data_IF_040055688542
#
_entry.id   IF_040055688542
#
_cell.length_a   1.000
_cell.length_b   1.000
_cell.length_c   1.000
_cell.angle_alpha   90.00
_cell.angle_beta   90.00
_cell.angle_gamma   90.00
#
_symmetry.space_group_name_H-M   'P 1'
#
loop_
_entity.id
_entity.type
_entity.pdbx_description
1 polymer ?
#
# COMPACT_ATOMS: atom_id res chain seq x y z
N UNK A 1 3.34 7.35 -1.41
CA UNK A 1 2.40 7.88 -0.50
C UNK A 1 1.03 7.80 -0.35
N UNK A 2 0.24 7.22 0.80
CA UNK A 2 -1.11 7.28 0.69
C UNK A 2 -1.67 8.08 2.11
N UNK A 3 -2.65 9.64 1.24
CA UNK A 3 -2.80 10.27 2.39
C UNK A 3 -4.81 10.14 2.55
N UNK A 4 -4.74 11.09 3.81
CA UNK A 4 -6.46 10.40 3.94
C UNK A 4 -6.57 11.87 5.08
N UNK A 5 -7.96 12.59 5.07
CA UNK A 5 -8.53 12.69 6.09
C UNK A 5 -9.03 12.37 7.36
N UNK A 6 -9.27 10.66 7.25
CA UNK A 6 -9.61 9.70 8.43
C UNK A 6 -8.97 10.22 9.24
N UNK A 7 -9.45 9.38 10.58
CA UNK A 7 -9.15 9.71 11.72
C UNK A 7 -7.87 8.79 11.98
N UNK A 8 -7.66 8.05 11.29
CA UNK A 8 -6.40 6.73 11.44
C UNK A 8 -5.75 6.89 10.03
N UNK A 9 -4.45 6.62 9.53
CA UNK A 9 -4.27 6.10 8.38
C UNK A 9 -4.61 4.92 7.59
N UNK A 10 -5.02 5.13 6.59
CA UNK A 10 -5.80 4.15 5.97
C UNK A 10 -4.60 3.34 4.63
N UNK A 11 -4.83 1.93 4.44
CA UNK A 11 -4.01 1.30 3.63
C UNK A 11 -4.52 1.80 1.91
N UNK A 12 -3.84 1.51 1.57
CA UNK A 12 -4.61 0.84 -0.15
C UNK A 12 -5.25 -0.09 -0.24
N UNK A 13 -6.68 -0.18 -1.34
CA UNK A 13 -7.06 -1.09 -1.67
C UNK A 13 -6.42 -2.18 -2.40
N UNK A 14 -7.46 -3.35 -2.30
CA UNK A 14 -6.91 -4.23 -3.01
C UNK A 14 -6.15 -4.00 -4.33
N UNK A 15 -7.04 -3.70 -5.13
CA UNK A 15 -6.97 -3.02 -6.84
C UNK A 15 -5.63 -2.21 -6.99
N UNK A 16 -5.31 -0.86 -6.15
CA UNK A 16 -4.10 -0.33 -6.09
C UNK A 16 -2.72 -1.33 -5.26
N UNK A 17 -3.31 -2.33 -4.51
CA UNK A 17 -1.79 -3.23 -4.11
C UNK A 17 -1.36 -3.90 -5.55
N UNK A 18 -2.21 -4.28 -6.05
CA UNK A 18 -1.78 -5.34 -7.28
C UNK A 18 -1.62 -4.63 -8.42
N UNK A 19 -1.90 -3.38 -8.22
CA UNK A 19 -1.27 -2.86 -9.81
C UNK A 19 0.27 -2.17 -9.06
N UNK A 20 0.22 -1.56 -7.95
CA UNK A 20 1.43 -1.63 -7.54
C UNK A 20 2.65 -2.63 -7.71
N UNK A 21 2.12 -4.01 -7.11
CA UNK A 21 3.26 -5.09 -6.94
C UNK A 21 3.56 -6.03 -8.52
N UNK A 22 3.18 -4.60 -9.74
CA UNK A 22 3.60 -5.20 -10.91
C UNK A 22 4.60 -4.19 -11.19
N UNK A 23 4.55 -3.17 -10.55
CA UNK A 23 5.75 -2.12 -10.78
C UNK A 23 7.06 -2.07 -9.92
N UNK A 24 6.83 -2.67 -8.71
CA UNK A 24 7.65 -2.46 -7.94
C UNK A 24 6.84 -3.70 -6.59
N UNK A 25 7.13 -4.94 -6.30
CA UNK A 25 6.57 -5.92 -5.48
C UNK A 25 6.55 -5.43 -3.75
N UNK A 26 8.27 -4.75 -3.62
CA UNK A 26 8.98 -4.53 -2.66
C UNK A 26 8.63 -3.21 -2.13
N UNK A 27 7.76 -2.47 -2.51
CA UNK A 27 7.60 -1.06 -2.57
C UNK A 27 7.23 -0.75 -0.84
N UNK A 28 7.85 0.59 -0.31
CA UNK A 28 7.58 1.54 1.30
C UNK A 28 5.99 1.71 0.58
N UNK A 29 5.45 1.21 1.71
CA UNK A 29 3.85 2.19 1.79
C UNK A 29 3.90 3.03 3.06
N UNK A 30 4.07 4.42 2.96
CA UNK A 30 4.10 5.07 3.81
C UNK A 30 2.70 5.65 4.17
N UNK A 31 1.74 5.66 4.60
CA UNK A 31 0.57 6.13 5.13
C UNK A 31 0.33 7.40 6.00
N UNK A 32 -0.59 8.16 5.49
CA UNK A 32 -0.95 9.46 6.16
C UNK A 32 -2.11 10.22 6.85
N UNK A 33 -2.63 10.22 7.80
CA UNK A 33 -3.90 10.92 8.58
C UNK A 33 -3.85 12.36 8.94
N UNK A 34 -4.14 13.18 8.28
CA UNK A 34 -4.07 14.53 7.89
C UNK A 34 -4.52 15.06 9.11
N UNK A 35 -5.26 14.78 9.70
CA UNK A 35 -6.76 14.98 10.98
C UNK A 35 -5.78 14.35 12.01
N UNK A 36 -4.90 13.91 12.74
CA UNK A 36 -4.83 12.97 13.50
C UNK A 36 -3.27 13.25 13.54
N UNK A 37 -2.63 13.47 11.99
CA UNK A 37 -0.99 13.55 12.35
C UNK A 37 0.18 12.82 12.09
N UNK A 38 -0.84 11.31 12.45
CA UNK A 38 -0.06 9.85 12.36
C UNK A 38 0.06 9.48 10.97
N UNK A 39 1.52 8.76 11.24
CA UNK A 39 2.28 8.08 10.13
C UNK A 39 2.41 6.84 10.66
N UNK A 40 1.96 6.07 9.83
CA UNK A 40 2.28 4.67 9.70
C UNK A 40 3.27 4.29 8.68
N UNK A 41 3.98 3.16 8.30
CA UNK A 41 4.75 3.12 7.15
C UNK A 41 4.87 1.01 7.25
N UNK A 42 4.64 0.66 6.33
CA UNK A 42 4.95 -0.72 5.79
C UNK A 42 5.21 -1.19 4.68
N UNK A 43 5.26 -2.52 4.23
CA UNK A 43 5.55 -2.86 2.73
C UNK A 43 4.51 -3.45 2.22
N UNK A 44 4.66 -3.41 0.97
CA UNK A 44 3.50 -4.00 -0.17
C UNK A 44 3.51 -5.47 0.48
N UNK A 45 4.42 -5.77 0.04
CA UNK A 45 4.39 -7.78 0.35
C UNK A 45 3.43 -7.68 1.91
N UNK A 46 3.86 -7.03 2.98
CA UNK A 46 2.72 -7.04 4.28
C UNK A 46 1.84 -7.20 4.16
N UNK A 47 1.18 -5.99 3.08
CA UNK A 47 -0.40 -5.57 2.48
C UNK A 47 -0.68 -6.98 1.26
N UNK A 48 0.02 -7.08 0.65
CA UNK A 48 -0.20 -8.15 0.22
C UNK A 48 0.74 -9.48 -0.24
N UNK A 49 0.80 -10.28 0.23
CA UNK A 49 0.96 -11.39 0.48
C UNK A 49 0.76 -12.12 -0.26
N UNK A 50 1.86 -13.48 -1.08
CA UNK A 50 1.48 -14.00 -2.17
C UNK A 50 0.60 -13.22 -3.78
N UNK A 51 0.95 -12.25 -3.98
CA UNK A 51 0.60 -11.27 -4.70
C UNK A 51 0.68 -12.31 -6.09
N UNK A 52 -0.60 -12.02 -6.92
CA UNK A 52 -0.88 -12.66 -8.15
C UNK A 52 0.41 -12.00 -9.08
N UNK A 53 0.98 -12.98 -9.93
CA UNK A 53 2.11 -12.30 -10.93
C UNK A 53 1.52 -13.19 -12.31
N UNK A 54 1.13 -12.50 -13.09
CA UNK A 54 1.28 -13.06 -14.45
C UNK A 54 2.14 -13.90 -14.96
N UNK A 55 2.31 -14.77 -15.50
CA UNK A 55 3.29 -15.90 -15.97
C UNK A 55 3.92 -14.76 -16.98
N UNK A 56 5.11 -14.91 -16.94
CA UNK A 56 5.52 -14.36 -18.73
C UNK A 56 5.66 -15.39 -19.73
N UNK A 57 5.11 -15.05 -20.69
CA UNK A 57 5.12 -15.97 -21.96
C UNK A 57 6.64 -16.06 -22.27
#
# INVERSE_FOLDING_TARGET
>A
AIVTDLEDPIPPCGACRQVIAEFNPSANIVMYSVKSKKIQVTTLQRLLPMSFKLPKR
#
